data_IF_300969405922
#
_entry.id   IF_300969405922
#
_cell.length_a   1.000
_cell.length_b   1.000
_cell.length_c   1.000
_cell.angle_alpha   90.00
_cell.angle_beta   90.00
_cell.angle_gamma   90.00
#
_symmetry.space_group_name_H-M   'P 1'
#
loop_
_entity.id
_entity.type
_entity.pdbx_description
1 polymer ?
#
# COMPACT_ATOMS: atom_id res chain seq x y z
N UNK A 1 -48.30 -18.50 22.01
CA UNK A 1 -47.59 -16.57 22.34
C UNK A 1 -46.17 -16.95 22.93
N UNK A 2 -45.36 -17.08 22.33
CA UNK A 2 -43.96 -16.37 21.52
C UNK A 2 -43.47 -15.83 22.36
N UNK A 3 -41.90 -15.49 22.27
CA UNK A 3 -40.76 -14.38 22.74
C UNK A 3 -40.25 -15.60 23.68
N UNK A 4 -38.81 -15.91 23.55
CA UNK A 4 -37.58 -15.39 22.92
C UNK A 4 -36.78 -14.96 24.08
N UNK A 5 -35.43 -14.93 23.81
CA UNK A 5 -33.85 -14.62 24.03
C UNK A 5 -33.07 -14.74 25.16
N UNK A 6 -32.09 -15.72 25.35
CA UNK A 6 -30.81 -15.29 25.02
C UNK A 6 -30.56 -14.78 26.27
N UNK A 7 -28.82 -15.42 26.77
CA UNK A 7 -28.47 -15.10 27.97
C UNK A 7 -27.37 -16.54 28.00
N UNK A 8 -25.99 -16.83 27.69
CA UNK A 8 -25.08 -15.91 27.01
C UNK A 8 -23.40 -16.52 26.87
N UNK A 9 -23.18 -17.02 26.07
CA UNK A 9 -22.25 -18.08 26.75
C UNK A 9 -20.81 -17.08 27.00
N UNK A 10 -20.69 -17.02 28.39
CA UNK A 10 -19.57 -16.00 29.17
C UNK A 10 -17.85 -16.83 29.25
N UNK A 11 -18.18 -17.77 27.86
CA UNK A 11 -17.52 -19.17 28.05
C UNK A 11 -16.38 -19.09 26.80
N UNK A 12 -15.87 -17.94 26.04
CA UNK A 12 -14.69 -18.12 24.94
C UNK A 12 -13.80 -17.17 25.13
N UNK A 13 -13.53 -16.71 26.97
CA UNK A 13 -12.26 -15.46 27.43
C UNK A 13 -11.11 -16.48 27.66
N UNK A 14 -10.76 -17.79 27.41
CA UNK A 14 -9.75 -18.61 28.00
C UNK A 14 -9.12 -19.31 27.04
N UNK A 15 -9.12 -19.32 25.39
CA UNK A 15 -8.24 -19.46 24.48
C UNK A 15 -7.72 -18.39 23.63
N UNK A 16 -7.91 -17.18 23.93
CA UNK A 16 -6.95 -16.18 23.07
C UNK A 16 -5.07 -16.30 23.58
N UNK A 17 -4.76 -17.29 24.18
CA UNK A 17 -3.25 -17.58 24.37
C UNK A 17 -2.06 -18.48 23.74
N UNK A 18 -2.73 -18.32 22.38
CA UNK A 18 -2.29 -18.82 20.95
C UNK A 18 -2.14 -18.61 19.90
N UNK A 19 -1.52 -17.91 19.35
CA UNK A 19 -1.91 -16.79 18.02
C UNK A 19 -2.43 -17.68 16.94
N UNK A 20 -3.90 -18.18 17.20
CA UNK A 20 -4.67 -18.73 15.76
C UNK A 20 -5.55 -18.04 15.37
N UNK A 21 -6.30 -16.90 15.76
CA UNK A 21 -7.40 -16.05 15.89
C UNK A 21 -6.48 -14.84 15.05
N UNK A 22 -5.91 -15.34 13.44
CA UNK A 22 -6.08 -14.08 12.35
C UNK A 22 -6.66 -13.40 12.37
N UNK A 23 -6.72 -12.10 13.18
CA UNK A 23 -7.70 -10.95 13.23
C UNK A 23 -8.32 -10.82 11.96
N UNK A 24 -9.99 -10.59 11.60
CA UNK A 24 -9.93 -10.10 10.57
C UNK A 24 -9.43 -9.23 9.46
N UNK A 25 -9.24 -9.22 8.29
CA UNK A 25 -8.34 -8.33 7.74
C UNK A 25 -9.20 -7.23 7.82
N UNK A 26 -8.07 -6.08 8.26
CA UNK A 26 -9.00 -4.81 8.49
C UNK A 26 -9.04 -4.45 6.77
N UNK A 27 -10.50 -3.96 6.14
CA UNK A 27 -10.45 -3.46 5.31
C UNK A 27 -10.05 -1.94 4.96
N UNK A 28 -9.45 -1.20 3.90
CA UNK A 28 -8.96 0.17 3.96
C UNK A 28 -8.99 0.58 5.14
N UNK A 29 -7.79 0.09 5.72
CA UNK A 29 -7.55 1.06 6.92
C UNK A 29 -6.74 2.91 6.93
N UNK A 30 -6.50 2.95 5.75
CA UNK A 30 -6.08 4.22 5.22
C UNK A 30 -6.80 4.92 4.78
N UNK A 31 -8.06 4.64 4.62
CA UNK A 31 -9.45 5.16 3.43
C UNK A 31 -8.47 5.66 1.90
N UNK A 32 -7.41 4.84 1.59
CA UNK A 32 -6.98 4.88 0.27
C UNK A 32 -7.97 4.37 -0.95
N UNK A 33 -8.78 3.27 -0.76
CA UNK A 33 -9.81 3.40 -1.79
C UNK A 33 -10.23 4.31 -2.51
N UNK A 34 -10.23 4.19 -3.96
CA UNK A 34 -10.70 5.46 -5.04
C UNK A 34 -9.51 6.37 -4.92
N UNK A 35 -8.45 6.31 -4.89
CA UNK A 35 -7.32 7.51 -4.40
C UNK A 35 -6.08 6.89 -5.46
N UNK A 36 -6.13 7.66 -6.65
CA UNK A 36 -4.98 7.37 -7.94
C UNK A 36 -3.56 8.04 -7.18
N UNK A 37 -2.60 7.24 -7.83
CA UNK A 37 -0.83 8.07 -7.43
C UNK A 37 -0.72 8.33 -8.93
N UNK A 38 0.10 9.09 -8.91
CA UNK A 38 0.36 9.78 -10.47
C UNK A 38 2.07 9.75 -10.47
N UNK A 39 3.09 8.88 -11.53
CA UNK A 39 4.03 9.41 -11.14
C UNK A 39 4.70 10.17 -12.55
N UNK A 40 5.03 11.39 -12.78
CA UNK A 40 5.24 12.04 -14.04
C UNK A 40 7.16 11.25 -13.67
N UNK A 41 7.56 10.58 -15.12
CA UNK A 41 8.85 9.94 -15.41
C UNK A 41 9.26 11.17 -16.90
N UNK A 42 10.29 11.61 -17.24
CA UNK A 42 11.01 12.15 -18.24
C UNK A 42 11.35 11.35 -19.27
N UNK A 43 11.81 11.92 -20.70
CA UNK A 43 11.77 10.99 -21.86
C UNK A 43 13.30 10.32 -21.59
N UNK A 44 13.79 8.94 -21.22
CA UNK A 44 14.88 8.19 -21.22
C UNK A 44 14.63 6.82 -20.69
N UNK A 45 15.54 5.92 -21.14
CA UNK A 45 15.97 4.71 -21.21
C UNK A 45 16.38 4.31 -20.24
N UNK A 46 16.82 5.17 -19.05
CA UNK A 46 16.58 4.89 -17.63
C UNK A 46 15.90 6.40 -17.04
N UNK A 47 15.00 6.22 -16.40
CA UNK A 47 14.48 7.42 -15.65
C UNK A 47 13.55 6.84 -14.37
N UNK A 48 13.63 8.46 -13.55
CA UNK A 48 13.27 8.10 -12.07
C UNK A 48 12.35 9.41 -11.97
N UNK A 49 11.16 9.15 -10.85
CA UNK A 49 10.17 10.14 -10.97
C UNK A 49 9.33 9.53 -9.66
N UNK A 50 9.03 10.77 -8.58
CA UNK A 50 8.50 10.98 -7.70
C UNK A 50 7.26 11.25 -7.38
N UNK A 51 6.48 10.75 -6.28
CA UNK A 51 5.22 10.53 -5.84
C UNK A 51 5.09 11.13 -4.82
N UNK A 52 3.67 11.91 -3.99
CA UNK A 52 3.82 11.86 -3.00
C UNK A 52 2.02 11.99 -2.95
N UNK A 53 1.90 11.17 -2.24
CA UNK A 53 0.30 10.56 -1.78
C UNK A 53 0.13 10.83 -0.76
N UNK A 54 -1.35 11.95 -0.26
CA UNK A 54 -1.74 11.94 1.36
C UNK A 54 -3.08 11.73 1.37
N UNK A 55 -3.75 11.29 2.14
CA UNK A 55 -4.89 10.98 2.45
C UNK A 55 -5.34 11.46 4.25
N UNK A 56 -6.71 11.18 4.55
CA UNK A 56 -7.00 11.72 5.98
C UNK A 56 -8.21 10.52 6.35
N UNK A 57 -8.11 10.25 7.42
CA UNK A 57 -9.09 9.14 7.65
C UNK A 57 -9.52 9.70 9.02
N UNK A 58 -10.78 8.87 9.52
CA UNK A 58 -11.43 8.56 10.74
C UNK A 58 -10.58 7.44 12.20
N UNK A 59 -11.04 7.36 13.18
CA UNK A 59 -10.51 6.78 14.04
C UNK A 59 -11.35 5.16 13.87
N UNK A 60 -10.17 4.20 13.60
CA UNK A 60 -11.12 2.57 13.50
C UNK A 60 -11.34 2.40 15.05
N UNK A 61 -12.34 2.53 15.20
CA UNK A 61 -13.58 1.99 16.17
C UNK A 61 -13.51 0.88 16.34
N UNK A 62 -13.28 -0.22 15.22
CA UNK A 62 -13.40 -1.61 15.25
C UNK A 62 -11.70 -2.88 15.02
N UNK A 63 -11.11 -2.02 15.65
CA UNK A 63 -9.62 -2.54 15.28
C UNK A 63 -9.43 -4.15 16.34
N UNK A 64 -9.86 -5.02 15.84
CA UNK A 64 -9.78 -5.92 16.98
C UNK A 64 -8.28 -6.84 16.35
N UNK A 65 -7.46 -6.04 17.41
CA UNK A 65 -5.99 -6.48 16.97
C UNK A 65 -5.54 -7.44 18.13
N UNK A 66 -4.82 -8.49 17.86
CA UNK A 66 -4.25 -9.66 18.43
C UNK A 66 -3.43 -9.01 19.81
N UNK A 67 -3.27 -9.27 21.03
CA UNK A 67 -2.90 -8.39 22.12
C UNK A 67 -1.67 -7.76 21.99
N UNK A 68 -1.18 -8.64 21.29
CA UNK A 68 0.78 -7.99 20.86
C UNK A 68 0.71 -8.59 19.46
N UNK A 69 0.43 -7.62 18.57
CA UNK A 69 1.29 -7.42 17.29
C UNK A 69 2.49 -7.80 16.80
N UNK A 70 2.57 -8.43 16.07
CA UNK A 70 4.41 -8.34 15.93
C UNK A 70 4.64 -7.63 14.95
N UNK A 71 3.84 -6.45 13.97
CA UNK A 71 4.07 -5.87 13.02
C UNK A 71 2.82 -5.55 12.40
N UNK A 72 2.82 -4.28 11.84
CA UNK A 72 2.00 -4.12 10.58
C UNK A 72 2.94 -4.05 9.18
N UNK A 73 3.10 -5.21 8.77
CA UNK A 73 3.76 -5.44 7.20
C UNK A 73 2.88 -5.18 5.80
N UNK A 74 3.10 -4.12 4.98
CA UNK A 74 2.62 -3.99 3.63
C UNK A 74 3.33 -4.97 2.95
N UNK A 75 2.90 -5.71 1.73
CA UNK A 75 3.22 -6.52 0.99
C UNK A 75 2.21 -6.04 -0.13
N UNK A 76 3.43 -4.89 -1.32
CA UNK A 76 2.48 -4.54 -2.58
C UNK A 76 2.38 -5.36 -3.40
N UNK A 77 1.22 -5.99 -4.11
CA UNK A 77 0.81 -7.20 -5.23
C UNK A 77 0.70 -5.75 -6.14
N UNK A 78 0.96 -6.59 -7.40
CA UNK A 78 0.81 -5.41 -9.04
C UNK A 78 0.20 -6.68 -9.16
N UNK A 79 -1.68 -6.25 -9.50
CA UNK A 79 -2.29 -7.03 -10.06
C UNK A 79 -2.40 -6.84 -11.60
N UNK A 80 -2.20 -5.72 -12.18
CA UNK A 80 -2.60 -5.82 -13.72
C UNK A 80 -1.71 -4.40 -14.06
N UNK A 81 -1.11 -4.27 -15.33
CA UNK A 81 -0.34 -3.53 -15.95
C UNK A 81 -1.15 -2.96 -17.24
N UNK A 82 -1.52 -1.65 -17.65
CA UNK A 82 -2.04 -1.48 -18.72
C UNK A 82 -1.50 -0.79 -19.39
N UNK A 83 -0.97 -0.55 -20.94
CA UNK A 83 0.05 0.09 -21.72
C UNK A 83 -1.03 1.19 -22.42
N UNK A 84 -1.04 2.13 -22.57
CA UNK A 84 -1.89 3.04 -23.24
C UNK A 84 -1.63 3.25 -24.68
N UNK A 85 -2.79 3.05 -25.81
CA UNK A 85 -2.39 3.58 -27.06
C UNK A 85 -1.68 4.44 -27.72
N UNK A 86 -0.81 5.31 -27.36
CA UNK A 86 0.02 6.47 -27.17
C UNK A 86 1.86 6.17 -27.26
N UNK A 87 1.34 4.65 -26.74
CA UNK A 87 3.25 4.13 -26.31
C UNK A 87 3.50 3.50 -27.51
N UNK A 88 4.84 3.51 -27.58
CA UNK A 88 6.03 3.23 -28.81
C UNK A 88 5.73 1.73 -29.23
N UNK A 89 5.96 1.79 -30.22
CA UNK A 89 6.10 -0.02 -31.54
C UNK A 89 6.91 -0.33 -32.13
N UNK A 90 7.80 -0.81 -31.48
CA UNK A 90 7.18 -2.56 -30.98
C UNK A 90 7.74 -1.79 -29.48
N UNK A 91 6.91 -2.08 -28.13
CA UNK A 91 6.95 -2.04 -26.73
C UNK A 91 8.19 -2.70 -26.83
N UNK A 92 8.51 -2.45 -25.36
CA UNK A 92 9.81 -2.91 -24.78
C UNK A 92 9.47 -4.51 -24.64
N UNK A 93 10.25 -5.50 -24.46
CA UNK A 93 9.81 -6.79 -24.36
C UNK A 93 10.35 -6.86 -22.79
N UNK A 94 10.80 -6.31 -21.98
CA UNK A 94 11.22 -5.69 -20.89
C UNK A 94 11.38 -4.74 -20.41
N UNK A 95 10.80 -4.18 -19.21
CA UNK A 95 10.63 -3.18 -18.42
C UNK A 95 11.51 -3.73 -17.11
N UNK A 96 12.70 -2.90 -16.25
CA UNK A 96 12.76 -3.15 -14.84
C UNK A 96 12.60 -2.09 -14.28
N UNK A 97 12.27 -2.43 -12.92
CA UNK A 97 11.59 -1.46 -11.98
C UNK A 97 12.18 -1.11 -10.76
N UNK A 98 12.54 -0.28 -10.28
CA UNK A 98 12.97 -0.36 -8.80
C UNK A 98 12.09 0.94 -7.85
N UNK A 99 11.68 0.62 -6.99
CA UNK A 99 10.54 1.49 -5.92
C UNK A 99 11.82 2.09 -4.68
N UNK A 100 11.85 2.87 -4.41
CA UNK A 100 11.71 3.63 -2.67
C UNK A 100 10.62 3.70 -2.19
N UNK A 101 9.82 3.67 -1.45
CA UNK A 101 8.93 4.03 -0.81
C UNK A 101 9.18 4.03 0.89
N UNK A 102 8.05 5.76 1.30
CA UNK A 102 8.23 5.71 3.20
C UNK A 102 6.67 6.27 2.77
N UNK A 103 6.36 5.47 3.70
CA UNK A 103 4.85 5.25 3.81
C UNK A 103 4.82 6.26 5.68
N UNK A 104 4.18 7.32 6.12
CA UNK A 104 3.98 7.64 7.29
C UNK A 104 2.44 7.94 7.69
N UNK A 105 2.19 7.51 8.76
CA UNK A 105 1.05 7.80 9.36
C UNK A 105 1.31 8.90 10.35
N UNK A 106 0.22 10.39 10.90
CA UNK A 106 0.78 10.89 11.89
C UNK A 106 -0.93 11.29 12.41
N UNK A 107 -0.88 11.56 13.39
CA UNK A 107 -1.96 12.70 14.00
C UNK A 107 -1.40 13.14 15.14
N UNK A 108 -2.56 14.03 15.87
CA UNK A 108 -2.07 15.22 17.21
C UNK A 108 -2.87 14.39 17.93
N UNK A 109 -2.16 14.10 19.33
CA UNK A 109 -3.16 13.64 20.24
C UNK A 109 -4.06 14.83 20.94
N UNK A 110 -5.16 14.54 21.99
CA UNK A 110 -5.57 15.26 22.35
C UNK A 110 -4.97 16.35 23.16
N UNK A 111 -3.76 16.36 23.66
CA UNK A 111 -3.04 17.16 24.31
C UNK A 111 -2.28 18.21 23.14
N UNK A 112 -2.44 18.43 21.62
CA UNK A 112 -1.47 18.47 20.56
C UNK A 112 -0.15 18.35 20.40
N UNK A 113 0.08 17.44 20.74
CA UNK A 113 1.46 16.54 20.91
C UNK A 113 1.25 15.90 19.36
N UNK A 114 2.25 16.14 18.58
CA UNK A 114 2.55 15.54 17.25
C UNK A 114 3.43 13.89 17.49
N UNK A 115 2.20 13.33 16.78
CA UNK A 115 2.94 11.60 16.49
C UNK A 115 2.98 11.42 15.13
N UNK A 116 3.87 10.27 15.01
CA UNK A 116 4.17 9.53 13.68
C UNK A 116 4.38 8.08 13.56
N UNK A 117 4.02 7.40 13.08
CA UNK A 117 4.72 5.94 13.00
C UNK A 117 5.54 5.78 11.30
N UNK A 118 6.80 5.35 10.88
CA UNK A 118 6.94 5.29 9.60
C UNK A 118 6.88 3.87 9.08
N UNK A 119 7.13 3.53 7.90
CA UNK A 119 7.10 2.58 7.37
C UNK A 119 7.87 3.00 6.30
N UNK A 120 9.02 1.49 5.74
CA UNK A 120 9.55 2.11 4.55
C UNK A 120 10.13 1.00 3.91
N UNK A 121 10.55 1.08 2.64
CA UNK A 121 11.05 -0.06 1.65
C UNK A 121 12.04 0.82 0.59
N UNK A 122 13.01 0.31 0.46
CA UNK A 122 14.35 0.39 -0.09
C UNK A 122 15.13 -0.67 -1.01
N UNK A 123 14.82 -0.35 -2.59
CA UNK A 123 15.58 -1.21 -3.32
C UNK A 123 14.44 -2.64 -3.83
N UNK A 124 13.10 -1.47 -3.76
CA UNK A 124 12.34 -3.38 -3.90
C UNK A 124 12.35 -3.01 -5.37
N UNK A 125 12.50 -4.05 -6.10
CA UNK A 125 12.33 -4.51 -7.36
C UNK A 125 11.80 -5.46 -7.82
N UNK A 126 11.36 -4.99 -9.27
CA UNK A 126 10.36 -6.33 -10.26
C UNK A 126 10.35 -6.14 -11.59
N UNK A 127 10.11 -7.44 -12.53
CA UNK A 127 9.98 -7.18 -13.81
C UNK A 127 8.71 -7.35 -14.47
N UNK A 128 8.12 -6.32 -15.44
CA UNK A 128 7.43 -6.29 -16.10
C UNK A 128 7.83 -7.00 -17.62
N UNK A 129 7.25 -7.95 -17.77
CA UNK A 129 7.68 -9.18 -19.73
C UNK A 129 6.47 -8.87 -20.24
N UNK A 130 6.78 -8.02 -21.49
CA UNK A 130 5.72 -7.56 -22.66
C UNK A 130 6.32 -9.02 -23.18
N UNK A 131 5.48 -9.93 -24.01
CA UNK A 131 5.61 -10.91 -24.89
C UNK A 131 4.04 -11.36 -25.43
N UNK A 132 4.12 -11.15 -27.16
CA UNK A 132 2.97 -11.43 -28.14
C UNK A 132 1.42 -10.61 -27.33
N UNK A 133 1.71 -9.60 -27.00
CA UNK A 133 0.45 -8.64 -26.58
C UNK A 133 0.41 -8.89 -25.08
N UNK A 134 0.36 -9.74 -24.27
CA UNK A 134 0.22 -10.39 -23.13
C UNK A 134 1.79 -9.07 -22.10
N UNK A 135 0.76 -9.21 -20.80
CA UNK A 135 1.85 -8.53 -20.03
C UNK A 135 2.02 -9.40 -18.90
N UNK A 136 2.97 -9.55 -17.71
CA UNK A 136 3.18 -10.21 -16.78
C UNK A 136 4.01 -9.91 -16.18
N UNK A 137 3.68 -9.86 -14.65
CA UNK A 137 4.63 -9.17 -13.95
C UNK A 137 5.29 -9.97 -13.03
N UNK A 138 6.82 -10.22 -12.62
CA UNK A 138 7.20 -10.70 -12.49
C UNK A 138 6.98 -10.79 -10.22
N UNK A 139 7.46 -12.08 -9.99
CA UNK A 139 7.62 -11.60 -8.25
C UNK A 139 8.41 -10.32 -7.83
N UNK A 140 7.96 -9.33 -7.10
CA UNK A 140 8.54 -8.16 -6.49
C UNK A 140 9.86 -8.61 -5.20
N UNK A 141 11.05 -8.43 -5.22
CA UNK A 141 11.49 -8.51 -4.55
C UNK A 141 12.20 -7.02 -3.39
N UNK A 142 12.29 -8.13 -1.93
CA UNK A 142 12.43 -6.97 -0.86
C UNK A 142 11.49 -5.68 -0.96
N UNK A 143 10.20 -5.87 -1.37
CA UNK A 143 8.98 -4.99 -1.42
C UNK A 143 7.88 -4.67 -0.11
N UNK A 144 8.38 -5.75 0.51
CA UNK A 144 7.88 -5.73 2.09
C UNK A 144 8.18 -4.43 2.70
N UNK A 145 7.40 -3.45 3.05
CA UNK A 145 7.31 -2.60 4.27
C UNK A 145 6.62 -2.72 5.67
N UNK A 146 7.85 -2.30 6.83
CA UNK A 146 7.01 -3.13 8.02
C UNK A 146 6.82 -1.77 9.01
N UNK A 147 6.17 -1.70 9.43
CA UNK A 147 6.31 0.04 10.75
C UNK A 147 6.90 -0.27 11.84
N UNK A 148 7.98 0.26 12.13
CA UNK A 148 8.97 0.67 13.26
C UNK A 148 8.28 0.40 14.80
N UNK A 149 7.30 1.38 14.63
CA UNK A 149 6.51 2.01 16.00
C UNK A 149 5.39 1.62 15.98
N UNK A 150 4.71 -0.01 16.19
CA UNK A 150 3.97 -0.07 16.22
C UNK A 150 2.97 0.35 17.48
N UNK A 151 3.24 0.54 18.02
CA UNK A 151 2.49 1.31 19.25
C UNK A 151 1.89 2.60 18.91
N UNK A 152 2.93 3.40 18.40
CA UNK A 152 2.32 4.58 17.97
C UNK A 152 1.79 5.01 16.90
N UNK A 153 1.45 3.86 15.94
CA UNK A 153 0.58 3.35 15.05
C UNK A 153 -0.62 2.93 15.29
N UNK A 154 -0.81 2.30 16.49
CA UNK A 154 -2.17 1.74 16.90
C UNK A 154 -2.64 2.57 17.79
N UNK A 155 -1.82 3.79 18.61
CA UNK A 155 -2.56 4.79 19.28
C UNK A 155 -3.32 6.03 18.08
N UNK A 156 -2.41 5.99 17.17
CA UNK A 156 -2.96 7.04 16.08
C UNK A 156 -4.17 6.58 15.40
N UNK A 157 -3.90 5.01 14.99
CA UNK A 157 -5.51 4.68 14.13
C UNK A 157 -6.90 4.87 15.22
N UNK A 158 -6.41 4.46 16.63
CA UNK A 158 -7.75 4.32 17.48
C UNK A 158 -8.26 5.84 17.98
N UNK A 159 -7.20 6.24 18.71
CA UNK A 159 -7.49 7.46 19.50
C UNK A 159 -6.63 8.57 18.81
N UNK A 160 -6.63 9.00 17.71
CA UNK A 160 -6.15 10.23 16.98
C UNK A 160 -6.93 11.08 16.58
N UNK A 161 -6.42 12.43 16.62
CA UNK A 161 -7.58 13.82 16.51
C UNK A 161 -7.64 14.02 15.20
N UNK A 162 -6.60 14.19 14.32
CA UNK A 162 -6.62 14.32 12.82
C UNK A 162 -5.75 13.58 12.34
N UNK A 163 -5.90 12.64 11.71
CA UNK A 163 -5.26 11.24 11.70
C UNK A 163 -5.26 11.32 9.99
N UNK A 164 -3.62 11.39 9.67
CA UNK A 164 -3.23 11.42 8.08
C UNK A 164 -2.25 10.35 7.75
N UNK A 165 -2.42 10.13 6.25
CA UNK A 165 -1.52 8.86 6.01
C UNK A 165 -0.67 9.50 4.85
N UNK A 166 0.47 9.80 4.39
CA UNK A 166 0.98 9.67 3.26
C UNK A 166 1.74 8.82 2.64
N UNK A 167 2.18 8.77 1.72
CA UNK A 167 3.08 7.99 1.26
C UNK A 167 3.92 8.95 0.20
N UNK A 168 4.86 8.82 0.23
CA UNK A 168 6.27 9.23 -0.85
C UNK A 168 6.70 7.84 -1.37
N UNK A 169 7.08 8.19 -2.39
CA UNK A 169 8.16 7.20 -3.77
C UNK A 169 8.28 7.49 -4.50
N UNK A 170 10.04 7.02 -4.72
CA UNK A 170 10.32 7.57 -5.79
C UNK A 170 10.52 5.98 -6.78
N UNK A 171 10.66 6.31 -7.93
CA UNK A 171 10.55 4.68 -8.90
C UNK A 171 11.27 5.23 -9.93
N UNK A 172 11.95 4.17 -10.01
CA UNK A 172 12.67 4.15 -10.99
C UNK A 172 12.70 3.15 -12.08
N UNK A 173 12.59 3.56 -13.93
CA UNK A 173 12.33 2.46 -14.47
C UNK A 173 13.34 2.23 -15.63
N UNK A 174 13.65 1.28 -16.34
CA UNK A 174 14.29 0.88 -17.11
C UNK A 174 13.77 0.10 -18.63
N UNK A 175 13.59 0.62 -19.86
CA UNK A 175 13.79 -0.29 -20.62
C UNK A 175 14.27 0.46 -21.90
N UNK A 176 13.81 -0.59 -22.83
CA UNK A 176 14.42 -0.42 -24.73
C UNK A 176 13.78 -0.94 -25.45
N UNK A 177 12.79 -0.41 -26.14
CA UNK A 177 13.16 1.08 -26.53
C UNK A 177 12.37 1.68 -24.94
N UNK A 178 12.68 2.88 -25.21
CA UNK A 178 12.25 3.62 -24.30
C UNK A 178 11.07 4.21 -24.21
N UNK A 179 9.92 4.57 -23.32
CA UNK A 179 8.66 4.58 -23.55
C UNK A 179 7.82 6.36 -23.62
N UNK A 180 8.52 7.26 -23.90
CA UNK A 180 8.70 8.42 -24.13
C UNK A 180 6.83 8.61 -24.51
N UNK A 181 6.39 9.33 -23.87
CA UNK A 181 4.77 9.77 -24.14
C UNK A 181 3.97 8.46 -23.54
N UNK A 182 4.42 7.52 -23.42
CA UNK A 182 3.42 6.58 -22.97
C UNK A 182 3.04 6.24 -21.65
N UNK A 183 1.79 6.14 -21.55
CA UNK A 183 1.26 5.57 -20.14
C UNK A 183 0.67 4.95 -19.52
N UNK A 184 1.41 4.05 -18.49
CA UNK A 184 1.05 2.93 -17.70
C UNK A 184 0.28 3.16 -16.77
N UNK A 185 -1.03 2.77 -16.37
CA UNK A 185 -1.90 2.03 -15.72
C UNK A 185 -1.37 0.69 -14.82
N UNK A 186 -1.18 1.18 -13.46
CA UNK A 186 -0.82 0.01 -12.49
C UNK A 186 -2.16 -0.50 -11.63
N UNK A 187 -2.59 -1.25 -11.45
CA UNK A 187 -3.48 -1.82 -10.69
C UNK A 187 -2.85 -2.38 -9.74
N UNK A 188 -3.05 -2.04 -8.38
CA UNK A 188 -2.53 -2.60 -7.21
C UNK A 188 -3.91 -3.22 -6.24
N UNK A 189 -3.88 -4.03 -5.42
CA UNK A 189 -4.84 -4.68 -4.34
C UNK A 189 -5.90 -3.83 -4.03
N UNK A 190 -5.56 -2.58 -3.90
CA UNK A 190 -6.45 -1.28 -3.42
C UNK A 190 -6.54 0.20 -4.15
N UNK A 191 -6.42 -0.04 -5.13
CA UNK A 191 -6.02 0.99 -6.22
C UNK A 191 -5.91 0.92 -7.28
N UNK A 192 -5.55 1.89 -8.09
CA UNK A 192 -4.92 2.47 -8.95
C UNK A 192 -3.77 3.34 -9.32
N UNK A 193 -2.58 3.54 -10.38
CA UNK A 193 -1.46 4.52 -10.42
C UNK A 193 -1.37 4.58 -11.25
N UNK A 194 -1.04 5.83 -11.65
CA UNK A 194 -0.55 5.89 -13.55
C UNK A 194 0.82 6.41 -13.42
N UNK A 195 2.06 5.76 -14.21
CA UNK A 195 3.20 5.87 -14.79
C UNK A 195 3.27 6.42 -15.98
N UNK A 196 3.40 8.03 -16.09
CA UNK A 196 3.42 8.89 -17.26
C UNK A 196 5.34 9.05 -17.86
N UNK A 197 5.06 8.52 -18.77
CA UNK A 197 6.90 9.09 -19.38
C UNK A 197 6.89 10.21 -20.62
#
# INVERSE_FOLDING_TARGET
MERIAILGPLTALLLAGCGLISSPPINNPFGLEGKQSTFTLGPSAQVEGRTTVGATFDNLQNLNLPATPTGFTFNPSIAKIDFGDDCPKPLPSSIQVTLDATATVSDTDAQNNPRSATASVRGASFTVSVSGGAVSVGSIYNGSMTFSDLNTLLNILKNGSSNTATLEATLTTQSIPDLEGCTLTVTWGGGTGTIKF
#
